data_IF_879142040558
#
_entry.id   IF_879142040558
#
_cell.length_a   1.000
_cell.length_b   1.000
_cell.length_c   1.000
_cell.angle_alpha   90.00
_cell.angle_beta   90.00
_cell.angle_gamma   90.00
#
_symmetry.space_group_name_H-M   'P 1'
#
loop_
_entity.id
_entity.type
_entity.pdbx_description
1 polymer ?
#
# COMPACT_ATOMS: atom_id res chain seq x y z
N UNK A 1 -24.91 -1.07 18.35
CA UNK A 1 -23.84 -0.78 18.84
C UNK A 1 -23.37 0.60 18.01
N UNK A 2 -23.71 1.63 18.62
CA UNK A 2 -23.21 2.91 17.80
C UNK A 2 -21.47 3.09 18.14
N UNK A 3 -21.28 3.79 16.83
CA UNK A 3 -19.98 3.97 17.22
C UNK A 3 -19.96 5.48 16.04
N UNK A 4 -20.03 6.40 16.81
CA UNK A 4 -20.32 7.83 16.79
C UNK A 4 -19.25 8.33 15.66
N UNK A 5 -19.51 9.10 14.25
CA UNK A 5 -18.15 9.81 13.68
C UNK A 5 -18.08 11.01 14.18
N UNK A 6 -17.04 11.59 14.82
CA UNK A 6 -16.22 12.84 15.11
C UNK A 6 -15.70 13.51 14.47
N UNK A 7 -16.10 14.51 13.64
CA UNK A 7 -15.60 15.37 13.15
C UNK A 7 -14.81 16.77 13.92
N UNK A 8 -13.97 16.76 13.92
CA UNK A 8 -13.31 17.87 14.47
C UNK A 8 -12.87 18.86 13.36
N UNK A 9 -13.55 19.82 13.03
CA UNK A 9 -13.45 21.05 11.55
C UNK A 9 -12.63 21.94 12.88
N UNK A 10 -11.64 22.43 12.69
CA UNK A 10 -10.75 23.40 13.48
C UNK A 10 -10.32 24.38 12.10
N UNK A 11 -10.76 25.89 12.36
CA UNK A 11 -10.28 26.80 11.05
C UNK A 11 -9.65 27.62 11.59
N UNK A 12 -8.74 27.21 11.43
CA UNK A 12 -7.38 28.57 12.28
C UNK A 12 -6.42 28.63 11.27
N UNK A 13 -6.51 29.71 10.26
CA UNK A 13 -5.24 30.05 9.23
C UNK A 13 -4.34 30.01 8.72
N UNK A 14 -4.12 29.99 7.62
CA UNK A 14 -3.17 29.49 6.58
C UNK A 14 -1.63 30.18 7.22
N UNK A 15 -0.51 29.33 7.66
CA UNK A 15 0.68 30.08 7.50
C UNK A 15 1.38 29.83 6.38
N UNK A 16 1.77 31.13 5.75
CA UNK A 16 2.59 30.94 4.48
C UNK A 16 4.08 30.70 5.25
N UNK A 17 4.65 29.75 5.04
CA UNK A 17 6.08 28.59 5.39
C UNK A 17 6.60 28.65 4.01
N UNK A 18 7.84 29.26 3.34
CA UNK A 18 8.34 29.26 2.53
C UNK A 18 10.00 28.63 3.23
N UNK A 19 9.83 26.89 3.07
CA UNK A 19 10.64 26.12 3.77
C UNK A 19 11.47 26.30 3.39
N UNK A 20 12.92 26.69 2.61
CA UNK A 20 13.78 26.25 2.12
C UNK A 20 14.80 25.37 3.08
N UNK A 21 15.27 24.11 2.00
CA UNK A 21 15.65 22.78 2.50
C UNK A 21 17.26 23.73 3.32
N UNK A 22 17.17 23.29 4.49
CA UNK A 22 18.71 23.45 4.85
C UNK A 22 18.92 24.64 6.35
N UNK A 23 18.76 23.66 7.46
CA UNK A 23 18.22 23.96 9.01
C UNK A 23 19.42 24.52 9.19
N UNK A 24 19.70 26.03 9.20
CA UNK A 24 20.81 26.89 10.58
C UNK A 24 20.18 28.31 9.86
N UNK A 25 19.35 29.02 10.89
CA UNK A 25 19.25 30.30 11.29
C UNK A 25 18.03 31.22 10.29
N UNK A 26 16.85 31.36 10.92
CA UNK A 26 16.15 31.72 10.90
C UNK A 26 15.75 33.22 11.99
N UNK A 27 16.49 34.04 10.92
CA UNK A 27 16.91 35.52 11.57
C UNK A 27 15.50 36.45 11.21
N UNK A 28 14.70 36.88 12.58
CA UNK A 28 13.80 37.58 12.72
C UNK A 28 14.31 39.29 12.58
N UNK A 29 14.40 39.87 11.84
CA UNK A 29 14.28 41.53 12.00
C UNK A 29 13.47 42.31 12.35
N UNK A 30 14.03 42.71 14.04
CA UNK A 30 12.72 43.30 14.84
C UNK A 30 13.49 45.55 14.22
N UNK A 31 11.88 46.15 13.71
CA UNK A 31 12.82 47.64 13.62
C UNK A 31 12.88 48.37 15.11
N UNK A 32 13.50 48.87 15.58
CA UNK A 32 13.67 50.14 16.85
C UNK A 32 14.05 51.23 16.31
N UNK A 33 12.79 52.00 16.68
CA UNK A 33 12.44 53.53 16.49
C UNK A 33 13.42 53.88 17.75
N UNK A 34 14.01 55.11 17.01
CA UNK A 34 15.11 56.21 18.27
C UNK A 34 16.10 56.96 17.77
N UNK A 35 15.98 58.33 17.17
CA UNK A 35 17.55 58.99 17.54
C UNK A 35 16.43 60.55 17.51
N UNK A 36 16.06 61.34 18.30
CA UNK A 36 16.14 62.64 18.05
C UNK A 36 16.59 63.95 17.74
N UNK A 37 16.18 65.01 17.37
CA UNK A 37 17.36 65.70 16.80
C UNK A 37 17.90 66.61 17.95
N UNK A 38 19.05 66.86 17.99
CA UNK A 38 19.19 68.14 18.82
C UNK A 38 19.42 69.14 18.20
N UNK A 39 19.26 70.12 18.35
CA UNK A 39 19.47 72.04 17.99
C UNK A 39 20.79 72.19 17.95
N UNK A 40 20.89 73.32 17.08
CA UNK A 40 22.10 74.20 16.67
C UNK A 40 21.75 75.40 15.95
N UNK A 41 21.30 76.60 16.20
CA UNK A 41 20.83 77.47 15.24
C UNK A 41 22.09 78.47 15.20
N UNK A 42 22.42 79.13 14.00
CA UNK A 42 23.07 79.85 13.79
C UNK A 42 21.57 81.48 13.02
N UNK A 43 21.99 82.51 13.70
CA UNK A 43 21.12 83.45 13.21
C UNK A 43 22.06 84.72 13.34
N UNK A 44 22.03 85.45 12.17
CA UNK A 44 22.83 86.58 11.71
C UNK A 44 21.93 87.66 10.97
N UNK A 45 20.93 88.25 12.16
CA UNK A 45 20.42 89.61 12.01
C UNK A 45 21.63 90.32 12.58
N UNK A 46 22.31 90.90 11.63
CA UNK A 46 23.20 92.17 12.15
C UNK A 46 24.18 92.31 10.55
N UNK A 47 23.90 93.95 11.14
CA UNK A 47 24.63 94.88 10.01
C UNK A 47 24.55 95.19 8.74
N UNK A 48 23.40 96.22 9.05
CA UNK A 48 23.07 97.36 7.89
C UNK A 48 24.33 98.29 7.94
N UNK A 49 25.09 98.15 6.26
CA UNK A 49 25.23 99.79 5.35
C UNK A 49 27.04 99.92 5.51
N UNK A 50 26.96 100.36 4.40
CA UNK A 50 28.05 101.52 3.23
C UNK A 50 29.38 100.60 2.66
N UNK A 51 29.74 101.07 1.58
CA UNK A 51 30.78 100.95 0.71
C UNK A 51 31.27 100.15 -0.23
N UNK A 52 30.53 100.05 -1.45
CA UNK A 52 31.07 100.98 -2.93
C UNK A 52 32.28 100.00 -3.14
N UNK A 53 32.45 99.20 -4.44
CA UNK A 53 33.00 99.53 -5.78
C UNK A 53 33.88 98.84 -6.03
N UNK A 54 34.74 98.24 -5.17
CA UNK A 54 36.44 97.72 -5.62
C UNK A 54 36.26 96.25 -5.08
N UNK A 55 35.49 95.51 -3.88
CA UNK A 55 35.81 94.21 -3.25
C UNK A 55 34.17 92.96 -4.46
N UNK A 56 33.69 93.99 -5.15
CA UNK A 56 33.02 92.96 -6.03
C UNK A 56 33.65 92.26 -6.99
N UNK A 57 34.89 93.12 -7.59
CA UNK A 57 35.82 92.34 -8.53
C UNK A 57 36.36 91.15 -8.07
N UNK A 58 36.87 91.55 -7.05
CA UNK A 58 37.76 91.21 -5.97
C UNK A 58 36.94 88.92 -5.79
N UNK A 59 35.92 89.80 -5.51
CA UNK A 59 35.13 88.74 -4.91
C UNK A 59 34.98 88.20 -6.04
N UNK A 60 33.91 88.12 -7.35
CA UNK A 60 34.08 88.15 -8.99
C UNK A 60 35.46 87.29 -9.36
N UNK A 61 36.35 87.63 -9.11
CA UNK A 61 37.98 86.90 -9.13
C UNK A 61 37.58 86.08 -8.30
N UNK A 62 37.92 85.70 -7.18
CA UNK A 62 37.82 84.38 -6.29
C UNK A 62 36.87 83.84 -6.62
N UNK A 63 35.25 84.11 -6.97
CA UNK A 63 34.48 83.05 -7.26
C UNK A 63 35.09 82.58 -8.48
N UNK A 64 35.62 83.48 -9.41
CA UNK A 64 36.07 82.60 -11.20
C UNK A 64 37.38 81.43 -10.60
N UNK A 65 37.71 81.98 -9.95
CA UNK A 65 39.38 81.16 -9.07
C UNK A 65 38.58 79.74 -9.03
N UNK A 66 38.01 79.60 -8.08
CA UNK A 66 37.05 78.70 -6.93
C UNK A 66 36.23 78.00 -8.61
N UNK A 67 35.44 78.48 -9.45
CA UNK A 67 34.84 78.19 -10.38
C UNK A 67 35.85 77.27 -11.55
N UNK A 68 37.07 77.97 -11.86
CA UNK A 68 38.20 77.16 -12.29
C UNK A 68 38.44 76.55 -11.70
N UNK A 69 39.16 76.09 -10.26
CA UNK A 69 39.33 74.84 -9.61
C UNK A 69 38.17 74.07 -9.11
N UNK A 70 37.08 74.22 -9.34
CA UNK A 70 36.01 73.12 -9.57
C UNK A 70 36.21 72.84 -11.33
N UNK A 71 36.01 73.26 -12.10
CA UNK A 71 35.81 72.64 -13.82
C UNK A 71 36.93 71.69 -13.72
N UNK A 72 38.31 72.16 -13.06
CA UNK A 72 39.57 71.41 -13.04
C UNK A 72 39.26 70.05 -12.34
N UNK A 73 38.75 70.32 -11.41
CA UNK A 73 38.53 69.23 -10.76
C UNK A 73 37.32 67.99 -10.96
N UNK A 74 36.30 68.79 -11.13
CA UNK A 74 35.41 68.08 -12.13
C UNK A 74 35.79 67.27 -13.36
N UNK A 75 36.95 67.86 -14.00
CA UNK A 75 37.80 67.37 -15.44
C UNK A 75 38.71 66.00 -14.89
N UNK A 76 38.92 66.11 -13.60
CA UNK A 76 40.49 65.21 -13.10
C UNK A 76 39.09 64.11 -12.59
N UNK A 77 38.04 64.61 -12.23
CA UNK A 77 36.94 63.46 -11.54
C UNK A 77 36.46 62.86 -12.57
N UNK A 78 36.20 63.08 -14.37
CA UNK A 78 35.84 62.82 -15.28
C UNK A 78 36.80 62.06 -15.97
N UNK A 79 37.70 62.03 -15.88
CA UNK A 79 39.04 61.03 -16.68
C UNK A 79 39.31 60.11 -15.30
N UNK A 80 39.33 60.21 -14.22
CA UNK A 80 39.35 59.21 -13.00
C UNK A 80 37.89 58.41 -13.52
N UNK A 81 36.76 58.79 -13.75
CA UNK A 81 35.93 57.89 -13.43
C UNK A 81 36.06 56.98 -15.20
N UNK A 82 36.32 57.68 -16.01
CA UNK A 82 36.50 57.07 -17.22
C UNK A 82 37.60 55.72 -17.44
N UNK A 83 38.62 56.49 -16.45
CA UNK A 83 39.67 55.16 -16.09
C UNK A 83 38.93 54.10 -15.12
N UNK A 84 38.52 54.12 -14.32
CA UNK A 84 37.72 53.37 -13.33
C UNK A 84 36.41 53.23 -14.40
N UNK A 85 35.94 53.22 -14.95
CA UNK A 85 35.12 52.70 -16.23
C UNK A 85 35.42 52.02 -17.28
N UNK A 86 37.11 51.93 -18.27
CA UNK A 86 37.35 51.11 -18.27
C UNK A 86 38.19 49.78 -17.50
N UNK A 87 38.21 50.35 -16.33
CA UNK A 87 38.96 49.22 -15.45
C UNK A 87 37.85 48.23 -14.81
N UNK A 88 36.73 48.79 -15.07
CA UNK A 88 35.30 47.76 -14.77
C UNK A 88 35.03 46.70 -15.89
N UNK A 89 35.01 47.22 -16.91
CA UNK A 89 34.51 46.55 -17.85
C UNK A 89 35.80 45.26 -18.49
N UNK A 90 36.96 46.22 -17.86
CA UNK A 90 38.08 44.91 -18.00
C UNK A 90 38.02 43.68 -17.50
N UNK A 91 37.70 44.07 -16.24
CA UNK A 91 37.14 43.15 -15.13
C UNK A 91 36.42 42.16 -14.80
N UNK A 92 34.54 42.87 -15.63
CA UNK A 92 33.54 42.40 -15.92
C UNK A 92 34.13 41.07 -17.21
N UNK A 93 34.97 41.68 -18.04
CA UNK A 93 35.42 40.97 -19.03
C UNK A 93 36.49 39.73 -19.11
N UNK A 94 37.03 39.99 -17.85
CA UNK A 94 38.20 38.72 -17.64
C UNK A 94 37.81 38.40 -16.50
N UNK A 95 36.54 38.40 -16.25
CA UNK A 95 35.15 37.27 -15.11
C UNK A 95 35.26 36.50 -15.97
N UNK A 96 35.91 35.04 -15.63
CA UNK A 96 35.36 34.05 -16.17
C UNK A 96 34.27 33.63 -15.33
N UNK A 97 33.26 33.28 -15.76
CA UNK A 97 32.02 32.62 -14.58
C UNK A 97 32.35 31.54 -14.92
N UNK A 98 33.25 30.46 -13.88
CA UNK A 98 33.46 29.23 -13.83
C UNK A 98 31.98 28.49 -13.28
N UNK A 99 31.47 28.17 -14.18
CA UNK A 99 30.39 27.35 -14.17
C UNK A 99 30.56 25.92 -14.00
N UNK A 100 30.01 25.16 -12.82
CA UNK A 100 30.34 24.06 -12.96
C UNK A 100 29.31 23.26 -13.37
N UNK A 101 29.68 22.35 -14.04
CA UNK A 101 28.44 21.64 -14.44
C UNK A 101 27.69 20.46 -13.59
N UNK A 102 26.84 20.77 -13.04
CA UNK A 102 26.13 19.89 -12.14
C UNK A 102 25.36 18.89 -12.74
N UNK A 103 25.13 18.69 -13.96
CA UNK A 103 24.37 17.53 -14.33
C UNK A 103 24.43 16.66 -14.47
N UNK A 104 25.49 15.60 -13.92
CA UNK A 104 25.83 14.74 -13.94
C UNK A 104 25.38 14.23 -12.45
N UNK A 105 25.71 15.18 -11.12
CA UNK A 105 25.15 14.93 -10.06
C UNK A 105 23.62 14.60 -10.08
N UNK A 106 22.65 15.86 -11.12
CA UNK A 106 21.55 15.84 -11.23
C UNK A 106 20.95 14.37 -11.61
N UNK A 107 21.50 13.66 -12.23
CA UNK A 107 21.36 12.47 -12.91
C UNK A 107 21.42 11.55 -11.83
N UNK A 108 22.41 11.52 -11.53
CA UNK A 108 22.06 10.61 -10.17
C UNK A 108 21.33 10.83 -8.67
N UNK A 109 21.24 11.96 -8.42
CA UNK A 109 19.83 11.88 -7.82
C UNK A 109 18.89 11.92 -8.18
N UNK A 110 18.48 11.75 -9.40
CA UNK A 110 16.76 11.56 -10.05
C UNK A 110 16.97 10.11 -10.08
N UNK A 111 18.26 9.53 -10.76
CA UNK A 111 18.39 8.08 -10.59
C UNK A 111 17.89 7.31 -9.07
N UNK A 112 18.62 7.99 -7.93
CA UNK A 112 18.45 7.89 -6.27
C UNK A 112 16.72 7.78 -5.82
N UNK A 113 16.30 8.77 -6.03
CA UNK A 113 15.03 9.69 -6.09
C UNK A 113 14.08 8.06 -6.69
N UNK A 114 14.41 7.88 -7.85
CA UNK A 114 13.76 6.96 -8.70
C UNK A 114 13.80 5.10 -8.23
N UNK A 115 14.74 5.12 -7.28
CA UNK A 115 14.72 4.03 -6.40
C UNK A 115 14.67 3.65 -4.98
N UNK A 116 14.07 4.96 -4.53
CA UNK A 116 13.49 5.26 -3.68
C UNK A 116 12.31 4.99 -3.47
N UNK A 117 11.36 5.78 -4.54
CA UNK A 117 10.00 5.69 -5.42
C UNK A 117 9.83 4.13 -5.35
N UNK A 118 10.78 3.70 -5.79
CA UNK A 118 10.40 2.28 -6.25
C UNK A 118 10.19 1.11 -5.29
N UNK A 119 11.40 1.33 -4.23
CA UNK A 119 11.50 1.03 -3.06
C UNK A 119 10.15 1.34 -2.43
N UNK A 120 9.89 2.37 -2.27
CA UNK A 120 8.60 2.68 -1.51
C UNK A 120 6.96 2.32 -2.08
N UNK A 121 7.16 1.88 -3.04
CA UNK A 121 5.91 1.25 -3.83
C UNK A 121 5.96 -0.16 -3.51
N UNK A 122 7.20 -0.66 -3.63
CA UNK A 122 7.26 -2.07 -3.24
C UNK A 122 7.27 -2.47 -1.51
N UNK A 123 7.46 -1.81 -0.77
CA UNK A 123 7.48 -1.97 0.17
C UNK A 123 5.79 -1.89 0.89
N UNK A 124 5.06 -0.83 0.30
CA UNK A 124 3.48 -0.51 0.01
C UNK A 124 2.94 -1.74 -0.30
N UNK A 125 3.24 -2.34 -1.39
CA UNK A 125 2.93 -3.77 -1.93
C UNK A 125 3.70 -4.96 -0.79
N UNK A 126 4.44 -5.04 -0.58
CA UNK A 126 4.67 -5.97 0.82
C UNK A 126 4.05 -6.09 1.66
N UNK A 127 3.41 -4.97 2.42
CA UNK A 127 2.61 -4.59 3.48
C UNK A 127 1.41 -4.94 3.25
N UNK A 128 0.62 -4.83 2.00
CA UNK A 128 -0.80 -5.13 1.77
C UNK A 128 -0.60 -6.65 1.28
N UNK A 129 0.69 -6.99 1.09
CA UNK A 129 0.29 -8.79 0.71
C UNK A 129 0.21 -9.46 2.19
N UNK A 130 1.41 -8.74 3.47
CA UNK A 130 1.52 -9.11 4.77
C UNK A 130 0.12 -9.19 5.36
N UNK A 131 -0.70 -7.84 5.22
CA UNK A 131 -2.09 -7.71 5.49
C UNK A 131 -2.86 -9.07 5.16
N UNK A 132 -3.24 -8.93 4.12
CA UNK A 132 -3.81 -9.91 3.15
C UNK A 132 -3.58 -11.60 3.59
N UNK A 133 -2.14 -11.83 3.76
CA UNK A 133 -1.84 -13.07 4.33
C UNK A 133 -2.40 -13.34 5.76
N UNK A 134 -2.31 -11.75 6.69
CA UNK A 134 -2.62 -12.52 8.19
C UNK A 134 -4.11 -12.26 8.33
N UNK A 135 -4.88 -11.91 7.14
CA UNK A 135 -6.59 -11.99 7.34
C UNK A 135 -6.70 -13.17 6.90
N UNK A 136 -6.04 -14.20 5.56
CA UNK A 136 -6.12 -15.19 5.32
C UNK A 136 -6.16 -16.39 6.51
N UNK A 137 -5.00 -15.98 7.32
CA UNK A 137 -4.47 -17.18 8.36
C UNK A 137 -5.69 -17.04 9.40
N UNK A 138 -6.12 -15.71 9.86
CA UNK A 138 -6.91 -15.68 11.20
C UNK A 138 -8.37 -15.88 10.33
N UNK A 139 -8.96 -16.14 9.26
CA UNK A 139 -10.05 -16.90 8.68
C UNK A 139 -10.07 -18.36 8.52
N UNK A 140 -8.66 -18.68 8.58
CA UNK A 140 -8.25 -20.18 8.81
C UNK A 140 -8.41 -20.62 10.25
N UNK A 141 -7.73 -19.98 10.89
CA UNK A 141 -7.80 -19.83 12.44
C UNK A 141 -9.54 -19.33 13.03
N UNK A 142 -10.07 -19.19 12.51
CA UNK A 142 -11.53 -19.26 12.82
C UNK A 142 -12.29 -20.62 12.43
N UNK A 143 -11.94 -20.91 11.09
CA UNK A 143 -12.62 -21.87 10.59
C UNK A 143 -12.27 -23.11 11.29
N UNK A 144 -10.66 -23.10 11.79
CA UNK A 144 -10.35 -24.70 12.63
C UNK A 144 -11.28 -24.62 13.88
N UNK A 145 -11.18 -23.50 14.75
CA UNK A 145 -11.65 -23.30 16.58
C UNK A 145 -13.37 -23.66 16.01
N UNK A 146 -13.93 -23.40 15.05
CA UNK A 146 -15.30 -24.13 14.66
C UNK A 146 -15.32 -25.40 14.57
N UNK A 147 -14.27 -25.67 13.52
CA UNK A 147 -14.51 -27.67 13.44
C UNK A 147 -13.96 -28.23 14.66
N UNK A 148 -13.14 -27.38 15.54
CA UNK A 148 -12.59 -28.25 16.60
C UNK A 148 -13.63 -28.15 17.48
N UNK A 149 -14.22 -26.87 17.91
CA UNK A 149 -16.02 -27.14 18.59
C UNK A 149 -16.89 -28.10 18.00
N UNK A 150 -17.19 -28.17 17.09
CA UNK A 150 -18.39 -29.11 16.72
C UNK A 150 -17.84 -30.50 16.85
N UNK A 151 -16.22 -31.07 16.81
CA UNK A 151 -15.72 -32.20 16.63
C UNK A 151 -15.60 -32.60 18.23
N UNK A 152 -15.55 -31.91 19.17
CA UNK A 152 -15.54 -31.70 20.38
C UNK A 152 -16.75 -32.14 20.85
N UNK A 153 -17.82 -31.38 20.32
CA UNK A 153 -19.25 -31.82 20.76
C UNK A 153 -20.18 -33.24 20.10
N UNK A 154 -19.87 -33.59 19.17
CA UNK A 154 -19.83 -34.78 18.68
C UNK A 154 -18.64 -35.99 19.39
N UNK A 155 -17.51 -35.80 20.01
CA UNK A 155 -16.75 -36.53 20.60
C UNK A 155 -17.91 -36.70 21.90
N UNK A 156 -18.45 -35.53 22.91
CA UNK A 156 -19.09 -35.93 23.80
C UNK A 156 -20.10 -36.95 23.99
N UNK A 157 -21.50 -36.37 22.33
CA UNK A 157 -22.27 -37.37 21.75
C UNK A 157 -21.73 -38.62 21.81
N UNK A 158 -20.99 -39.13 21.06
CA UNK A 158 -20.55 -40.24 21.10
C UNK A 158 -19.94 -41.03 22.72
N UNK A 159 -19.44 -40.34 23.34
CA UNK A 159 -19.30 -40.37 24.57
C UNK A 159 -20.71 -40.83 25.83
N UNK A 160 -21.38 -39.94 25.58
CA UNK A 160 -22.87 -40.06 26.00
C UNK A 160 -23.58 -41.37 25.55
N UNK A 161 -23.46 -41.82 24.08
CA UNK A 161 -24.04 -42.96 23.37
C UNK A 161 -23.56 -44.13 23.97
N UNK A 162 -22.23 -44.39 24.54
CA UNK A 162 -21.76 -45.82 24.63
C UNK A 162 -22.21 -45.78 26.35
N UNK A 163 -22.17 -44.75 26.89
CA UNK A 163 -23.05 -45.10 28.25
C UNK A 163 -24.44 -45.36 28.34
N UNK A 164 -25.28 -44.83 27.47
CA UNK A 164 -26.67 -45.22 27.23
C UNK A 164 -26.25 -46.65 26.80
N UNK A 165 -25.65 -47.09 25.95
CA UNK A 165 -25.48 -48.51 25.19
C UNK A 165 -25.07 -49.40 26.42
N UNK A 166 -24.14 -48.92 27.25
CA UNK A 166 -24.04 -49.57 28.45
C UNK A 166 -25.19 -49.91 29.49
N UNK A 167 -25.43 -48.77 29.54
CA UNK A 167 -27.10 -48.87 30.84
C UNK A 167 -27.80 -49.84 30.15
N UNK A 168 -28.36 -49.65 29.17
CA UNK A 168 -29.36 -50.82 28.39
C UNK A 168 -28.66 -51.90 28.34
N UNK A 169 -27.13 -52.48 28.30
CA UNK A 169 -26.51 -53.73 28.12
C UNK A 169 -26.75 -54.45 29.75
N UNK A 170 -26.63 -53.72 30.43
CA UNK A 170 -26.81 -53.90 31.90
C UNK A 170 -28.37 -54.18 32.48
N UNK A 171 -29.45 -53.03 31.62
CA UNK A 171 -30.78 -53.81 31.96
C UNK A 171 -31.28 -55.28 31.43
N UNK A 172 -30.78 -54.98 30.01
CA UNK A 172 -30.59 -56.73 29.37
C UNK A 172 -30.29 -57.31 30.31
N UNK A 173 -29.07 -57.47 30.58
CA UNK A 173 -28.94 -58.51 31.43
C UNK A 173 -29.71 -59.18 33.12
N UNK A 174 -30.07 -58.20 33.33
CA UNK A 174 -30.75 -57.83 34.37
C UNK A 174 -32.04 -58.57 34.11
N UNK A 175 -32.70 -58.32 33.33
CA UNK A 175 -34.12 -58.79 32.71
C UNK A 175 -33.86 -60.56 32.29
N UNK A 176 -32.57 -60.60 31.91
CA UNK A 176 -32.40 -62.31 31.27
C UNK A 176 -32.09 -62.74 32.40
N UNK A 177 -31.24 -62.37 33.58
CA UNK A 177 -31.44 -63.06 34.60
C UNK A 177 -32.59 -63.21 35.69
N UNK A 178 -33.73 -62.34 35.47
CA UNK A 178 -35.01 -62.72 35.59
C UNK A 178 -35.60 -63.83 35.24
N UNK A 179 -35.88 -63.71 33.82
CA UNK A 179 -36.59 -64.71 32.98
C UNK A 179 -35.65 -65.85 33.34
N UNK A 180 -34.55 -66.19 33.30
CA UNK A 180 -34.40 -67.48 33.86
C UNK A 180 -34.23 -68.31 35.11
N UNK A 181 -34.61 -67.32 36.18
CA UNK A 181 -35.16 -67.25 37.45
C UNK A 181 -36.58 -67.88 37.54
N UNK A 182 -37.24 -66.78 36.85
CA UNK A 182 -38.96 -67.26 36.73
C UNK A 182 -38.93 -68.76 36.14
N UNK A 183 -38.27 -68.95 35.46
CA UNK A 183 -38.29 -70.26 33.88
C UNK A 183 -37.68 -71.44 35.23
N UNK A 184 -36.80 -71.38 35.81
CA UNK A 184 -36.21 -72.09 36.91
C UNK A 184 -37.35 -72.43 38.06
N UNK A 185 -37.93 -70.83 38.42
CA UNK A 185 -39.54 -71.74 39.09
C UNK A 185 -40.21 -72.26 38.39
N UNK A 186 -40.82 -72.14 37.74
CA UNK A 186 -41.97 -72.79 36.62
C UNK A 186 -41.08 -74.06 36.76
N UNK A 187 -40.06 -74.85 36.28
CA UNK A 187 -39.92 -76.06 36.04
C UNK A 187 -39.89 -76.79 37.69
N UNK A 188 -39.56 -76.08 39.06
CA UNK A 188 -39.70 -76.43 40.36
C UNK A 188 -41.33 -76.43 40.91
N UNK A 189 -42.06 -75.72 40.22
CA UNK A 189 -43.73 -75.87 39.95
C UNK A 189 -44.30 -76.97 39.80
N UNK A 190 -43.66 -77.24 38.55
CA UNK A 190 -44.58 -78.45 37.53
C UNK A 190 -44.26 -79.77 38.63
N UNK A 191 -42.64 -79.96 38.63
CA UNK A 191 -42.36 -80.70 39.37
C UNK A 191 -42.58 -81.15 41.04
N UNK A 192 -43.30 -79.79 41.81
CA UNK A 192 -43.51 -79.78 42.65
C UNK A 192 -45.10 -80.55 42.36
N UNK A 193 -45.97 -79.92 41.75
CA UNK A 193 -47.13 -79.99 41.61
C UNK A 193 -47.64 -81.76 40.95
N UNK A 194 -46.17 -82.46 39.78
CA UNK A 194 -46.52 -83.62 39.60
C UNK A 194 -45.95 -84.67 41.35
N UNK A 195 -45.01 -84.32 41.65
CA UNK A 195 -45.37 -85.23 43.30
C UNK A 195 -46.37 -85.11 43.76
N UNK A 196 -47.29 -83.96 43.89
CA UNK A 196 -48.53 -83.96 45.10
C UNK A 196 -49.49 -84.69 44.36
N UNK A 197 -49.63 -84.92 42.49
CA UNK A 197 -50.60 -85.86 42.36
C UNK A 197 -50.23 -86.90 42.48
N UNK A 198 -49.06 -87.57 42.45
CA UNK A 198 -48.44 -88.55 42.72
C UNK A 198 -48.74 -89.37 44.53
N UNK A 199 -48.42 -88.36 45.51
CA UNK A 199 -48.79 -89.06 46.80
C UNK A 199 -50.23 -88.52 46.70
N UNK A 200 -50.96 -87.72 46.39
CA UNK A 200 -52.37 -87.50 46.85
C UNK A 200 -53.62 -89.00 45.78
N UNK A 201 -53.10 -89.31 44.79
CA UNK A 201 -52.89 -90.41 44.29
C UNK A 201 -53.49 -92.01 45.03
N UNK A 202 -52.11 -91.86 45.79
CA UNK A 202 -52.16 -92.77 46.89
C UNK A 202 -52.67 -92.48 47.84
N UNK A 203 -52.83 -91.21 48.29
CA UNK A 203 -53.55 -90.77 49.86
C UNK A 203 -55.17 -91.21 49.85
N UNK A 204 -55.53 -90.71 48.35
CA UNK A 204 -57.63 -91.01 48.20
C UNK A 204 -58.16 -92.31 48.25
N UNK A 205 -57.53 -92.92 49.08
CA UNK A 205 -57.83 -94.48 49.68
C UNK A 205 -59.53 -94.62 51.07
N UNK A 206 -59.85 -92.70 51.01
CA UNK A 206 -61.22 -93.09 52.16
C UNK A 206 -61.04 -91.63 52.53
N UNK A 207 -60.46 -90.85 53.04
CA UNK A 207 -61.10 -89.29 54.03
C UNK A 207 -60.79 -88.08 53.22
N UNK A 208 -60.69 -88.19 51.96
CA UNK A 208 -59.99 -86.87 51.25
C UNK A 208 -60.85 -86.05 50.71
N UNK A 209 -62.17 -86.37 50.36
CA UNK A 209 -63.18 -85.38 49.85
C UNK A 209 -63.38 -83.85 50.19
N UNK A 210 -63.50 -83.91 51.29
CA UNK A 210 -63.30 -81.87 52.03
C UNK A 210 -62.21 -81.54 51.79
N UNK A 211 -60.57 -82.50 52.04
CA UNK A 211 -59.56 -81.49 52.28
C UNK A 211 -58.97 -81.38 51.02
N UNK A 212 -59.45 -82.13 50.14
CA UNK A 212 -59.04 -82.34 48.49
C UNK A 212 -59.61 -80.83 47.99
N UNK A 213 -60.99 -80.50 48.48
CA UNK A 213 -62.20 -79.25 47.97
C UNK A 213 -61.38 -77.93 48.30
N UNK A 214 -60.95 -77.96 49.69
CA UNK A 214 -60.30 -77.04 50.06
C UNK A 214 -59.09 -76.46 49.68
N UNK A 215 -58.25 -77.40 49.49
CA UNK A 215 -56.59 -77.51 48.88
C UNK A 215 -57.13 -77.29 47.80
N UNK A 216 -58.18 -78.02 46.54
CA UNK A 216 -58.40 -77.23 44.64
C UNK A 216 -58.74 -75.97 45.19
N UNK A 217 -59.62 -75.42 45.94
CA UNK A 217 -59.93 -73.96 46.07
C UNK A 217 -58.88 -73.18 46.54
N UNK A 218 -57.73 -73.66 46.97
CA UNK A 218 -56.96 -72.76 47.42
C UNK A 218 -56.01 -72.34 46.11
N UNK A 219 -55.34 -73.87 45.52
CA UNK A 219 -54.88 -74.07 44.69
C UNK A 219 -55.12 -72.75 43.57
N UNK A 220 -56.43 -73.41 42.96
CA UNK A 220 -57.23 -72.32 42.25
C UNK A 220 -56.88 -70.97 42.18
N UNK A 221 -56.89 -70.35 43.63
CA UNK A 221 -56.97 -68.95 43.91
C UNK A 221 -55.74 -68.49 44.06
N UNK A 222 -54.31 -69.38 44.15
CA UNK A 222 -53.05 -69.03 43.78
C UNK A 222 -52.86 -69.11 42.30
N UNK A 223 -53.61 -69.44 41.41
CA UNK A 223 -53.38 -69.75 40.58
C UNK A 223 -53.96 -68.66 39.52
N UNK A 224 -54.96 -68.23 39.98
CA UNK A 224 -56.12 -66.95 39.57
C UNK A 224 -55.05 -65.43 39.77
N UNK A 225 -54.69 -65.68 41.03
CA UNK A 225 -53.96 -64.16 41.49
C UNK A 225 -52.65 -64.45 41.08
N UNK A 226 -52.08 -65.69 40.50
CA UNK A 226 -50.71 -65.76 39.63
C UNK A 226 -51.01 -64.74 37.95
N UNK A 227 -52.72 -65.17 37.58
CA UNK A 227 -52.92 -65.08 36.28
C UNK A 227 -53.05 -63.21 36.43
N UNK A 228 -53.98 -63.31 37.34
CA UNK A 228 -54.00 -61.46 37.61
C UNK A 228 -52.89 -60.70 37.22
N UNK A 229 -51.36 -60.98 38.23
CA UNK A 229 -50.39 -60.89 38.29
C UNK A 229 -49.62 -60.56 36.92
N UNK A 230 -49.78 -61.65 36.25
CA UNK A 230 -48.61 -61.85 34.88
C UNK A 230 -49.73 -60.80 34.04
N UNK A 231 -50.85 -60.84 33.87
CA UNK A 231 -51.76 -60.12 33.18
C UNK A 231 -51.41 -58.21 33.24
N UNK A 232 -51.25 -58.36 34.68
CA UNK A 232 -50.51 -56.48 34.87
C UNK A 232 -49.11 -56.56 34.32
N UNK A 233 -47.97 -57.40 34.35
CA UNK A 233 -46.75 -57.34 33.82
C UNK A 233 -47.06 -57.59 32.70
N UNK A 234 -47.73 -58.25 31.80
CA UNK A 234 -48.39 -58.06 30.18
C UNK A 234 -48.24 -56.50 29.91
N UNK A 235 -49.54 -56.28 30.18
CA UNK A 235 -49.85 -54.86 30.01
C UNK A 235 -48.92 -53.51 30.39
N UNK A 236 -48.30 -53.60 31.57
CA UNK A 236 -47.39 -52.80 31.66
C UNK A 236 -46.05 -52.61 30.48
N UNK A 237 -45.56 -54.03 30.78
CA UNK A 237 -44.57 -54.19 29.32
C UNK A 237 -45.31 -54.28 27.99
N UNK A 238 -46.46 -54.32 27.78
CA UNK A 238 -46.97 -54.02 26.37
C UNK A 238 -47.04 -52.60 26.32
N UNK A 239 -47.32 -51.68 27.06
CA UNK A 239 -47.11 -49.82 27.12
C UNK A 239 -45.69 -49.57 27.34
N UNK A 240 -45.12 -50.24 27.83
CA UNK A 240 -43.73 -49.70 27.53
C UNK A 240 -42.99 -50.02 25.99
N UNK A 241 -43.28 -50.74 25.63
CA UNK A 241 -42.40 -51.33 24.34
C UNK A 241 -43.75 -50.19 23.06
N UNK A 242 -44.85 -49.84 23.30
CA UNK A 242 -45.54 -49.34 22.47
C UNK A 242 -44.70 -47.59 22.74
N UNK A 243 -44.02 -47.02 24.03
CA UNK A 243 -43.34 -45.79 23.99
C UNK A 243 -42.03 -45.98 23.54
N UNK A 244 -41.45 -46.83 23.38
CA UNK A 244 -40.16 -47.03 23.15
C UNK A 244 -40.07 -47.02 21.28
N UNK A 245 -41.25 -47.53 20.61
CA UNK A 245 -41.30 -47.79 19.40
C UNK A 245 -41.97 -46.64 19.14
N UNK A 246 -42.49 -45.25 19.88
CA UNK A 246 -43.31 -44.23 19.11
C UNK A 246 -41.66 -43.17 19.64
N UNK A 247 -40.91 -43.65 20.41
CA UNK A 247 -39.68 -42.78 20.69
C UNK A 247 -38.49 -43.10 19.49
N UNK A 248 -38.46 -44.09 19.45
CA UNK A 248 -37.70 -44.95 17.90
C UNK A 248 -38.32 -44.11 16.91
N UNK A 249 -39.47 -43.88 16.68
CA UNK A 249 -40.17 -43.18 15.50
C UNK A 249 -39.66 -41.84 15.59
N UNK A 250 -39.67 -41.45 16.17
CA UNK A 250 -39.30 -39.81 16.80
C UNK A 250 -37.55 -39.51 16.56
N UNK A 251 -37.16 -40.59 16.85
CA UNK A 251 -35.77 -40.30 16.78
C UNK A 251 -35.06 -40.57 15.13
N UNK A 252 -35.90 -41.26 14.50
CA UNK A 252 -35.71 -41.77 12.78
C UNK A 252 -36.23 -40.80 12.09
N UNK A 253 -37.41 -39.84 12.46
CA UNK A 253 -37.43 -38.69 11.61
C UNK A 253 -36.44 -37.48 11.88
N UNK A 254 -36.21 -37.18 13.19
CA UNK A 254 -35.25 -36.37 13.53
C UNK A 254 -33.62 -36.43 12.51
N UNK A 255 -33.40 -38.00 12.62
CA UNK A 255 -31.90 -38.42 12.27
C UNK A 255 -32.20 -37.59 10.47
N UNK A 256 -34.00 -38.68 9.96
CA UNK A 256 -33.58 -38.17 8.45
C UNK A 256 -33.96 -36.64 8.09
N UNK A 257 -33.92 -35.98 9.37
CA UNK A 257 -34.26 -34.17 9.53
C UNK A 257 -33.07 -33.80 9.50
N UNK A 258 -31.61 -34.27 10.27
CA UNK A 258 -30.41 -34.04 10.37
C UNK A 258 -29.64 -34.55 8.86
N UNK A 259 -29.79 -35.17 8.47
CA UNK A 259 -29.50 -36.09 6.93
C UNK A 259 -30.11 -34.71 5.95
N UNK A 260 -31.02 -34.66 5.68
CA UNK A 260 -31.39 -33.75 4.68
C UNK A 260 -30.69 -32.23 4.79
N UNK A 261 -30.68 -31.90 6.32
CA UNK A 261 -30.21 -30.45 6.44
C UNK A 261 -28.31 -30.83 6.21
N UNK A 262 -27.59 -31.81 6.42
CA UNK A 262 -26.23 -31.97 5.93
C UNK A 262 -26.26 -31.94 4.99
N UNK A 263 -27.12 -32.54 4.01
CA UNK A 263 -27.07 -32.49 2.49
C UNK A 263 -27.13 -31.02 1.99
N UNK A 264 -28.29 -30.17 2.65
CA UNK A 264 -28.33 -29.08 1.69
C UNK A 264 -26.81 -28.05 2.30
N UNK A 265 -26.85 -28.48 3.79
CA UNK A 265 -25.46 -27.40 3.71
C UNK A 265 -24.13 -27.59 2.92
N UNK A 266 -23.82 -28.77 2.64
CA UNK A 266 -22.87 -29.97 1.45
C UNK A 266 -23.14 -29.09 0.30
N UNK A 267 -23.76 -28.74 -0.23
CA UNK A 267 -24.80 -28.15 -1.44
C UNK A 267 -24.25 -26.49 -1.39
N UNK A 268 -24.41 -25.57 -0.22
CA UNK A 268 -24.25 -24.55 -0.49
C UNK A 268 -23.01 -23.93 0.01
N UNK A 269 -22.12 -24.82 0.58
CA UNK A 269 -20.69 -24.84 0.24
C UNK A 269 -20.00 -25.21 -0.87
N UNK A 270 -20.16 -26.26 -1.65
CA UNK A 270 -19.90 -26.49 -2.95
C UNK A 270 -20.28 -25.33 -3.69
N UNK A 271 -21.42 -24.62 -3.72
CA UNK A 271 -22.02 -23.61 -4.57
C UNK A 271 -20.62 -22.16 -4.62
N UNK A 272 -20.71 -21.65 -2.97
CA UNK A 272 -19.67 -21.08 -2.68
C UNK A 272 -18.32 -21.41 -2.80
N UNK A 273 -17.68 -22.61 -2.61
CA UNK A 273 -16.87 -23.14 -2.90
C UNK A 273 -16.06 -22.75 -4.75
N UNK A 274 -17.43 -23.08 -5.48
CA UNK A 274 -17.16 -23.07 -7.54
C UNK A 274 -17.03 -21.41 -7.21
N UNK A 275 -18.02 -20.88 -7.06
CA UNK A 275 -18.27 -19.20 -7.20
C UNK A 275 -16.97 -18.49 -6.77
N UNK A 276 -16.12 -18.95 -5.69
CA UNK A 276 -14.67 -18.35 -5.31
C UNK A 276 -13.67 -18.76 -6.73
N UNK A 277 -13.43 -20.28 -6.99
CA UNK A 277 -12.72 -20.37 -7.73
C UNK A 277 -13.22 -19.63 -9.17
N UNK A 278 -14.39 -19.70 -9.39
CA UNK A 278 -14.71 -19.23 -10.86
C UNK A 278 -14.04 -17.06 -10.50
N UNK A 279 -14.16 -16.53 -9.72
CA UNK A 279 -13.77 -15.57 -9.66
C UNK A 279 -12.10 -15.22 -9.19
N UNK A 280 -11.37 -16.25 -8.65
CA UNK A 280 -9.73 -16.55 -8.82
C UNK A 280 -9.40 -16.55 -10.23
N UNK A 281 -9.94 -17.63 -10.88
CA UNK A 281 -10.04 -18.51 -12.46
C UNK A 281 -9.87 -16.95 -13.23
N UNK A 282 -11.11 -15.98 -13.13
CA UNK A 282 -11.34 -14.41 -13.61
C UNK A 282 -10.13 -13.52 -13.26
N UNK A 283 -9.53 -13.27 -12.19
CA UNK A 283 -8.65 -12.45 -11.66
C UNK A 283 -7.27 -13.14 -12.30
N UNK A 284 -7.19 -14.47 -12.28
CA UNK A 284 -5.93 -15.24 -13.18
C UNK A 284 -5.41 -14.68 -14.62
N UNK A 285 -6.81 -14.66 -14.96
CA UNK A 285 -6.72 -14.84 -16.70
C UNK A 285 -6.53 -12.71 -16.69
N UNK A 286 -6.84 -11.97 -15.73
CA UNK A 286 -6.64 -10.65 -16.02
C UNK A 286 -5.26 -10.68 -15.86
N UNK A 287 -4.60 -10.69 -14.91
CA UNK A 287 -3.05 -10.99 -14.73
C UNK A 287 -2.40 -11.76 -15.78
N UNK A 288 -2.45 -12.71 -16.09
CA UNK A 288 -2.24 -13.17 -17.62
C UNK A 288 -2.04 -12.40 -18.88
N UNK A 289 -3.40 -11.78 -18.67
CA UNK A 289 -3.49 -10.82 -19.92
C UNK A 289 -2.42 -9.26 -19.92
N UNK A 290 -2.62 -8.41 -18.50
CA UNK A 290 -1.77 -7.87 -18.33
C UNK A 290 0.03 -7.92 -18.31
N UNK A 291 0.27 -9.52 -17.61
CA UNK A 291 1.87 -9.96 -18.10
C UNK A 291 1.73 -9.87 -19.63
N UNK A 292 1.21 -10.35 -20.29
CA UNK A 292 1.12 -10.85 -22.11
C UNK A 292 1.50 -9.39 -22.54
N UNK A 293 0.49 -8.16 -22.29
CA UNK A 293 1.13 -6.84 -22.47
C UNK A 293 1.72 -6.67 -22.27
N UNK A 294 2.28 -6.24 -21.17
CA UNK A 294 3.98 -5.97 -20.21
C UNK A 294 5.33 -6.36 -21.02
N UNK A 295 5.00 -7.68 -21.37
CA UNK A 295 5.59 -8.64 -22.71
C UNK A 295 5.82 -8.19 -23.63
N UNK A 296 4.48 -7.99 -24.80
CA UNK A 296 4.56 -7.25 -25.97
C UNK A 296 5.02 -5.50 -25.94
N UNK A 297 4.75 -4.92 -24.84
CA UNK A 297 5.53 -3.87 -24.29
C UNK A 297 7.06 -3.81 -24.68
N UNK A 298 7.30 -4.82 -24.20
CA UNK A 298 9.18 -4.76 -23.66
C UNK A 298 9.53 -5.19 -25.06
N UNK A 299 8.60 -6.26 -25.84
CA UNK A 299 9.30 -6.90 -26.83
C UNK A 299 9.39 -5.36 -28.29
N UNK A 300 8.02 -4.72 -27.85
CA UNK A 300 8.07 -3.10 -29.04
C UNK A 300 9.57 -2.04 -28.42
N UNK A 301 9.89 -2.29 -27.28
CA UNK A 301 10.75 -1.25 -27.09
C UNK A 301 11.93 -2.13 -27.78
N UNK A 302 12.72 -2.95 -27.64
CA UNK A 302 13.55 -3.70 -28.12
C UNK A 302 13.88 -3.73 -29.62
N UNK A 303 12.38 -4.06 -30.25
CA UNK A 303 12.57 -3.39 -31.73
C UNK A 303 12.60 -1.93 -31.93
N UNK A 304 11.98 -1.15 -31.60
CA UNK A 304 12.41 0.31 -31.61
C UNK A 304 13.53 0.65 -31.00
N UNK A 305 14.46 -0.18 -29.76
CA UNK A 305 16.14 0.13 -29.59
C UNK A 305 17.31 -0.35 -30.86
N UNK A 306 16.27 -1.62 -31.26
CA UNK A 306 17.28 -2.23 -32.37
C UNK A 306 17.21 -0.90 -33.54
N UNK A 307 15.96 -0.70 -34.05
CA UNK A 307 15.80 0.26 -35.50
C UNK A 307 16.57 2.01 -34.85
N UNK A 308 16.37 2.25 -33.59
CA UNK A 308 17.08 3.43 -33.32
C UNK A 308 19.14 2.80 -32.97
N UNK A 309 19.55 2.05 -32.95
CA UNK A 309 20.82 1.37 -33.02
C UNK A 309 21.32 1.71 -34.56
N UNK A 310 20.38 1.02 -35.15
CA UNK A 310 20.76 0.73 -36.74
C UNK A 310 20.78 2.30 -37.46
N UNK A 311 19.95 3.10 -36.76
CA UNK A 311 19.70 4.60 -37.42
C UNK A 311 21.14 5.56 -37.46
N UNK A 312 21.25 5.18 -35.70
CA UNK A 312 22.96 5.86 -35.25
C UNK A 312 24.00 5.20 -35.86
N UNK A 313 24.16 4.47 -36.74
CA UNK A 313 25.42 3.37 -37.41
C UNK A 313 25.56 4.01 -38.67
N UNK A 314 24.02 4.13 -39.08
CA UNK A 314 23.83 4.92 -40.55
C UNK A 314 23.93 6.53 -40.78
N UNK A 315 23.69 6.92 -39.32
CA UNK A 315 24.11 8.66 -39.17
C UNK A 315 25.43 8.91 -39.03
N UNK A 316 26.19 7.94 -38.46
CA UNK A 316 27.58 8.35 -37.88
C UNK A 316 28.19 7.44 -39.58
N UNK A 317 27.90 6.81 -40.62
CA UNK A 317 28.54 6.86 -41.85
C UNK A 317 28.35 7.79 -42.87
N UNK A 318 27.24 8.37 -42.81
CA UNK A 318 26.47 9.26 -43.36
C UNK A 318 27.51 10.47 -43.35
N UNK A 319 27.76 10.51 -41.72
CA UNK A 319 28.65 11.83 -41.33
C UNK A 319 30.09 11.82 -42.03
N UNK A 320 30.64 10.58 -41.84
CA UNK A 320 31.79 10.21 -42.35
C UNK A 320 31.95 10.90 -43.49
N UNK A 321 30.72 10.12 -44.80
CA UNK A 321 30.92 10.54 -45.86
C UNK A 321 31.08 12.26 -45.97
N UNK A 322 29.84 13.00 -45.29
CA UNK A 322 29.56 14.23 -45.43
C UNK A 322 31.40 15.23 -44.55
N UNK A 323 32.01 14.02 -43.99
CA UNK A 323 33.06 14.83 -43.71
C UNK A 323 34.47 14.90 -44.68
N UNK A 324 34.42 13.76 -45.86
CA UNK A 324 35.10 13.10 -46.82
C UNK A 324 34.62 13.68 -47.52
N UNK A 325 33.46 14.47 -48.20
CA UNK A 325 33.15 15.51 -49.05
C UNK A 325 33.30 16.75 -49.05
N UNK A 326 33.34 17.19 -47.91
CA UNK A 326 34.16 18.32 -47.28
C UNK A 326 35.52 18.51 -47.52
N UNK A 327 36.23 17.43 -47.07
CA UNK A 327 37.54 17.30 -47.29
C UNK A 327 38.09 17.33 -49.22
N UNK A 328 37.60 17.12 -49.80
CA UNK A 328 37.63 16.81 -51.02
C UNK A 328 36.79 17.93 -51.75
N UNK A 329 35.78 18.63 -51.07
CA UNK A 329 35.75 20.32 -51.70
C UNK A 329 36.77 21.01 -51.02
N UNK A 330 37.30 21.28 -49.83
CA UNK A 330 37.94 22.33 -49.75
C UNK A 330 39.39 22.04 -50.57
N UNK A 331 40.08 21.13 -51.13
CA UNK A 331 40.93 20.38 -52.04
C UNK A 331 42.01 20.12 -51.28
N UNK A 332 42.56 18.81 -51.91
CA UNK A 332 44.23 18.67 -51.01
C UNK A 332 44.78 19.74 -51.84
N UNK A 333 44.78 20.27 -50.04
CA UNK A 333 46.41 21.55 -50.57
C UNK A 333 46.35 22.06 -48.98
N UNK A 334 47.76 20.98 -48.33
CA UNK A 334 48.88 21.55 -47.79
C UNK A 334 49.95 22.36 -48.89
N UNK A 335 49.43 23.29 -49.01
CA UNK A 335 50.62 24.32 -49.55
C UNK A 335 50.07 25.58 -49.72
N UNK A 336 50.29 26.27 -48.84
CA UNK A 336 50.70 28.32 -49.38
C UNK A 336 49.31 28.68 -49.41
N UNK A 337 48.50 29.03 -48.23
CA UNK A 337 47.78 30.19 -47.94
C UNK A 337 48.44 31.26 -47.10
N UNK A 338 49.29 32.54 -47.56
CA UNK A 338 49.41 32.87 -47.05
C UNK A 338 48.34 33.97 -47.05
N UNK A 339 48.02 34.76 -45.56
CA UNK A 339 47.41 35.58 -46.29
C UNK A 339 47.94 37.15 -45.99
N UNK A 340 48.50 37.48 -47.23
CA UNK A 340 48.29 38.75 -47.24
C UNK A 340 47.44 40.39 -47.34
N UNK A 341 47.14 40.84 -45.97
CA UNK A 341 46.49 41.57 -45.85
C UNK A 341 46.98 42.54 -46.37
N UNK A 342 46.18 43.20 -47.49
CA UNK A 342 46.16 44.19 -48.23
C UNK A 342 45.75 45.52 -47.71
N UNK A 343 46.04 46.87 -46.89
CA UNK A 343 45.62 47.89 -47.05
C UNK A 343 45.43 48.73 -48.12
N UNK A 344 44.00 48.88 -48.41
CA UNK A 344 43.59 49.84 -49.37
C UNK A 344 43.05 51.25 -49.08
N UNK A 345 44.05 52.38 -49.48
CA UNK A 345 43.87 53.78 -49.12
C UNK A 345 42.87 54.24 -49.79
N UNK A 346 42.04 54.77 -50.04
CA UNK A 346 41.20 55.30 -50.90
C UNK A 346 40.85 57.17 -50.26
N UNK A 347 41.74 57.54 -51.16
CA UNK A 347 41.24 59.31 -50.65
C UNK A 347 40.65 60.33 -52.33
N UNK A 348 39.70 60.16 -51.31
CA UNK A 348 38.52 61.30 -52.32
C UNK A 348 38.32 62.70 -52.75
N UNK A 349 38.24 63.66 -53.14
CA UNK A 349 38.49 64.90 -53.20
C UNK A 349 36.89 65.03 -53.41
N UNK A 350 36.38 65.59 -52.41
CA UNK A 350 34.95 66.33 -52.60
C UNK A 350 34.98 67.60 -52.62
N UNK A 351 34.31 67.75 -53.46
CA UNK A 351 33.55 69.71 -53.47
C UNK A 351 32.27 69.77 -54.26
N UNK A 352 31.38 70.66 -53.31
CA UNK A 352 29.88 71.22 -53.88
C UNK A 352 29.35 69.25 -54.03
N UNK A 353 29.71 68.42 -53.20
CA UNK A 353 28.91 66.49 -53.03
C UNK A 353 29.18 66.29 -54.28
N UNK A 354 30.11 66.43 -54.79
CA UNK A 354 29.72 65.47 -56.28
C UNK A 354 31.72 65.32 -56.16
N UNK A 355 32.21 63.75 -56.18
CA UNK A 355 33.00 63.16 -56.06
C UNK A 355 33.80 63.56 -57.57
N UNK A 356 35.01 63.97 -57.70
CA UNK A 356 35.44 65.27 -58.97
C UNK A 356 36.78 64.12 -59.57
N UNK A 357 37.16 63.34 -58.38
CA UNK A 357 38.58 62.62 -58.50
C UNK A 357 38.95 61.73 -57.55
N UNK A 358 38.97 60.26 -58.12
CA UNK A 358 39.41 59.23 -57.14
C UNK A 358 40.45 58.29 -56.93
N UNK A 359 41.41 58.65 -56.41
CA UNK A 359 42.78 57.87 -56.54
C UNK A 359 42.81 56.57 -55.38
N UNK A 360 43.18 55.48 -55.83
CA UNK A 360 43.01 53.87 -55.38
C UNK A 360 44.74 53.93 -55.23
N UNK A 361 45.58 54.04 -54.13
CA UNK A 361 46.67 53.43 -53.72
C UNK A 361 46.78 51.18 -53.17
N UNK A 362 47.28 51.02 -53.41
CA UNK A 362 47.40 49.39 -52.80
C UNK A 362 48.59 49.28 -52.41
N UNK A 363 49.42 49.30 -51.29
CA UNK A 363 50.46 49.05 -50.67
C UNK A 363 50.08 47.51 -50.24
N UNK A 364 51.37 46.65 -50.44
CA UNK A 364 51.25 45.15 -49.84
C UNK A 364 52.94 45.01 -49.12
N UNK A 365 52.65 45.13 -47.73
CA UNK A 365 53.68 44.48 -46.76
C UNK A 365 53.73 43.01 -47.13
N UNK A 366 54.99 42.99 -47.60
CA UNK A 366 55.78 41.74 -47.12
C UNK A 366 56.56 41.62 -46.55
N UNK A 367 56.12 41.39 -45.45
CA UNK A 367 57.59 41.00 -44.25
C UNK A 367 57.34 39.20 -44.36
N UNK A 368 58.69 39.22 -44.14
CA UNK A 368 59.87 38.53 -44.56
C UNK A 368 59.44 36.91 -43.93
N UNK A 369 59.47 36.45 -44.25
CA UNK A 369 58.88 34.62 -43.12
C UNK A 369 60.16 33.97 -42.37
N UNK A 370 60.30 34.03 -41.49
CA UNK A 370 60.89 32.51 -40.88
C UNK A 370 59.94 32.37 -39.94
#
# INVERSE_FOLDING_TARGET
MSYSNRSYIQSSRTLSVYGGAGGRGTRVSSASQGYAPTSGGFNLTDGLDLHVGANEKATMQNLNDRLSSYLEKVRKLEKENEQLDKQIREFCQNKVHISHDYTSYFAIIEDLKNKIRFASRLNSKTVLDIDNAKLAADDFKMKYENELSMRLAVEADIVGLKRVLDEMNLARMDLESQYEALKDELIMLKRNHEEELILLRSQMGGQNRKELEAWYQSKIAVVEQDVITHTEILTTTRTEIKDLKSCLQRLQIELQSHLSMKTSLEGTLAETQERYSAQLSGLQNMVTGLESQLSQLYASIANNKQEYDMLLDLKTRLELEIAEYRRLLDGEDESSRQVVTKIITVVQTVVDGKVIESTKTIDVDVDEIE
#
